data_IF_981527332337
#
_entry.id   IF_981527332337
#
_cell.length_a   1.000
_cell.length_b   1.000
_cell.length_c   1.000
_cell.angle_alpha   90.00
_cell.angle_beta   90.00
_cell.angle_gamma   90.00
#
_symmetry.space_group_name_H-M   'P 1'
#
loop_
_entity.id
_entity.type
_entity.pdbx_description
1 polymer ?
#
# COMPACT_ATOMS: atom_id res chain seq x y z
N UNK A 1 22.24 -0.96 26.52
CA UNK A 1 21.01 -1.38 26.88
C UNK A 1 20.46 0.33 27.44
N UNK A 2 19.50 0.81 26.22
CA UNK A 2 19.24 2.62 26.54
C UNK A 2 18.02 1.96 26.85
N UNK A 3 17.33 2.26 28.14
CA UNK A 3 16.31 2.45 27.92
C UNK A 3 15.36 3.84 27.61
N UNK A 4 15.13 3.62 26.36
CA UNK A 4 13.93 4.63 25.88
C UNK A 4 13.25 5.00 26.65
N UNK A 5 13.37 6.76 27.05
CA UNK A 5 12.29 7.48 28.43
C UNK A 5 10.82 6.84 27.60
N UNK A 6 10.39 6.21 28.10
CA UNK A 6 8.43 6.12 28.26
C UNK A 6 7.76 7.49 28.79
N UNK A 7 7.94 8.42 27.27
CA UNK A 7 7.04 9.40 27.66
C UNK A 7 5.81 9.41 26.37
N UNK A 8 5.24 8.41 26.83
CA UNK A 8 3.69 8.46 25.95
C UNK A 8 3.19 8.44 27.35
N UNK A 9 2.00 8.81 27.76
CA UNK A 9 0.71 8.96 28.32
C UNK A 9 0.46 7.64 28.78
N UNK A 10 0.33 7.68 30.27
CA UNK A 10 -0.51 6.95 31.18
C UNK A 10 -1.84 6.59 31.02
N UNK A 11 -2.03 7.92 29.77
CA UNK A 11 -3.93 7.54 29.63
C UNK A 11 -4.22 6.07 28.97
N UNK A 12 -5.30 5.47 29.00
CA UNK A 12 -6.41 4.77 28.72
C UNK A 12 -7.03 5.25 27.53
N UNK A 13 -7.03 4.51 26.33
CA UNK A 13 -7.53 4.72 25.05
C UNK A 13 -8.76 3.96 24.74
N UNK A 14 -9.62 4.13 23.96
CA UNK A 14 -11.01 3.88 23.36
C UNK A 14 -11.19 3.87 21.86
N UNK A 15 -11.78 3.03 21.44
CA UNK A 15 -12.20 3.44 20.08
C UNK A 15 -12.75 1.79 19.94
N UNK A 16 -13.99 2.34 18.65
CA UNK A 16 -14.55 1.24 18.00
C UNK A 16 -13.50 0.66 17.15
N UNK A 17 -12.93 -0.54 17.02
CA UNK A 17 -12.07 -1.40 16.10
C UNK A 17 -12.52 -2.06 15.00
N UNK A 18 -14.28 -2.29 14.82
CA UNK A 18 -14.63 -2.92 13.83
C UNK A 18 -14.88 -1.76 12.82
N UNK A 19 -15.56 -1.77 11.85
CA UNK A 19 -16.25 -1.09 10.49
C UNK A 19 -17.24 0.04 10.92
N UNK A 20 -17.31 1.26 10.86
CA UNK A 20 -18.92 1.69 11.58
C UNK A 20 -20.11 1.24 10.63
N UNK A 21 -21.37 1.29 11.59
CA UNK A 21 -22.46 1.62 10.88
C UNK A 21 -23.01 -0.13 11.55
N UNK A 22 -24.44 -0.65 11.00
CA UNK A 22 -25.04 -1.47 11.90
C UNK A 22 -23.98 -3.02 11.51
N UNK A 23 -24.45 -3.84 12.40
CA UNK A 23 -23.78 -4.98 12.47
C UNK A 23 -24.19 -6.14 13.21
N UNK A 24 -23.81 -7.43 13.44
CA UNK A 24 -24.46 -8.28 14.51
C UNK A 24 -23.42 -8.45 15.60
N UNK A 25 -22.22 -7.45 15.05
CA UNK A 25 -21.42 -7.35 16.04
C UNK A 25 -20.36 -6.32 16.05
N UNK A 26 -19.62 -5.43 17.26
CA UNK A 26 -19.09 -4.23 17.29
C UNK A 26 -18.07 -4.79 17.98
N UNK A 27 -16.55 -4.56 18.03
CA UNK A 27 -15.61 -4.52 18.92
C UNK A 27 -15.35 -2.92 19.31
N UNK A 28 -15.33 -3.04 20.32
CA UNK A 28 -14.50 -1.57 21.29
C UNK A 28 -13.54 -2.28 22.35
N UNK A 29 -12.30 -1.55 21.74
CA UNK A 29 -11.43 -1.62 21.95
C UNK A 29 -10.70 -0.74 23.36
N UNK A 30 -10.18 -0.99 24.41
CA UNK A 30 -9.59 -0.05 25.38
C UNK A 30 -8.07 -0.49 25.37
N UNK A 31 -6.97 0.28 25.50
CA UNK A 31 -5.64 0.20 25.52
C UNK A 31 -4.76 1.20 26.21
N UNK A 32 -4.13 0.84 27.75
CA UNK A 32 -3.30 1.57 28.38
C UNK A 32 -3.06 1.24 30.12
N UNK A 33 -2.70 1.60 30.65
CA UNK A 33 -2.30 1.34 31.56
C UNK A 33 -3.87 0.57 32.72
N UNK A 34 -4.98 1.48 32.52
CA UNK A 34 -5.94 1.60 33.34
C UNK A 34 -6.94 0.38 32.60
N UNK A 35 -7.04 -0.01 31.40
CA UNK A 35 -7.72 -0.56 30.71
C UNK A 35 -8.43 -1.01 31.26
N UNK A 36 -7.70 -2.80 32.12
CA UNK A 36 -8.56 -3.54 32.65
C UNK A 36 -9.49 -2.73 33.76
N UNK A 37 -8.86 -2.37 34.61
CA UNK A 37 -9.74 -1.48 35.74
C UNK A 37 -11.36 -0.70 35.21
N UNK A 38 -10.51 0.12 34.36
CA UNK A 38 -12.16 1.07 33.57
C UNK A 38 -12.95 -0.50 32.88
N UNK A 39 -12.30 -1.50 32.31
CA UNK A 39 -13.15 -2.31 32.13
C UNK A 39 -13.83 -3.14 33.37
N UNK A 40 -13.14 -3.40 33.99
CA UNK A 40 -13.70 -4.13 35.93
C UNK A 40 -15.01 -3.24 35.89
N UNK A 41 -14.95 -2.17 36.03
CA UNK A 41 -15.96 -0.67 36.88
C UNK A 41 -17.46 -1.13 36.00
N UNK A 42 -17.35 -0.94 34.53
CA UNK A 42 -18.37 -0.85 33.32
C UNK A 42 -18.84 -2.87 33.25
N UNK A 43 -18.00 -3.89 33.76
CA UNK A 43 -18.40 -4.80 33.20
C UNK A 43 -18.88 -5.97 34.15
N UNK A 44 -20.06 -6.68 33.98
CA UNK A 44 -20.20 -7.36 35.40
C UNK A 44 -20.32 -8.85 34.43
N UNK A 45 -19.25 -9.74 35.10
CA UNK A 45 -19.46 -11.13 34.44
C UNK A 45 -20.23 -11.96 35.23
N UNK A 46 -20.66 -12.65 34.65
CA UNK A 46 -21.77 -13.91 34.74
C UNK A 46 -20.92 -14.41 35.91
N UNK A 47 -19.43 -14.73 35.30
CA UNK A 47 -19.22 -15.53 37.10
C UNK A 47 -18.75 -15.18 37.99
N UNK A 48 -19.25 -14.41 38.37
CA UNK A 48 -19.10 -12.86 39.33
C UNK A 48 -17.07 -12.91 39.69
N UNK A 49 -16.66 -12.96 38.74
CA UNK A 49 -14.84 -12.43 39.02
C UNK A 49 -14.47 -11.46 38.45
N UNK A 50 -13.84 -10.79 38.67
CA UNK A 50 -13.30 -9.26 38.48
C UNK A 50 -12.45 -9.80 37.56
N UNK A 51 -12.65 -8.93 36.59
CA UNK A 51 -11.77 -8.35 35.88
C UNK A 51 -10.09 -8.54 35.88
N UNK A 52 -9.67 -7.80 36.66
CA UNK A 52 -8.48 -8.07 37.36
C UNK A 52 -7.83 -9.12 37.92
N UNK A 53 -8.55 -9.87 38.71
CA UNK A 53 -8.11 -10.98 39.02
C UNK A 53 -8.48 -12.42 37.33
N UNK A 54 -8.80 -11.96 36.70
CA UNK A 54 -8.91 -12.95 35.67
C UNK A 54 -7.42 -12.98 34.64
N UNK A 55 -7.05 -14.26 34.01
CA UNK A 55 -5.86 -14.64 33.73
C UNK A 55 -5.64 -13.75 31.82
N UNK A 56 -4.97 -13.67 31.65
CA UNK A 56 -4.84 -12.83 30.07
C UNK A 56 -5.04 -14.30 28.94
N UNK A 57 -5.54 -13.53 28.03
CA UNK A 57 -5.77 -14.10 26.78
C UNK A 57 -7.67 -15.08 27.38
N UNK A 58 -8.52 -14.48 28.13
CA UNK A 58 -9.46 -15.67 28.46
C UNK A 58 -10.61 -13.85 28.05
N UNK A 59 -11.76 -14.90 27.63
CA UNK A 59 -13.48 -14.52 27.31
C UNK A 59 -14.31 -14.73 28.18
N UNK A 60 -15.38 -13.44 28.47
CA UNK A 60 -15.92 -13.92 30.37
C UNK A 60 -17.14 -12.73 29.59
N UNK A 61 -18.26 -13.59 29.36
CA UNK A 61 -19.65 -13.51 29.38
C UNK A 61 -20.01 -13.01 30.48
N UNK A 62 -20.59 -11.09 30.13
CA UNK A 62 -21.50 -10.26 31.10
C UNK A 62 -22.17 -9.22 30.48
N UNK A 63 -22.52 -8.57 31.70
CA UNK A 63 -23.51 -7.31 31.15
C UNK A 63 -22.72 -6.24 31.31
N UNK A 64 -22.62 -4.65 30.17
CA UNK A 64 -22.37 -3.64 30.58
C UNK A 64 -23.55 -2.83 30.81
N UNK A 65 -23.21 -1.88 32.21
CA UNK A 65 -23.85 -1.52 32.99
C UNK A 65 -23.59 0.11 33.21
N UNK A 66 -24.65 0.98 32.79
CA UNK A 66 -24.35 2.49 33.13
C UNK A 66 -25.34 2.74 34.21
N UNK A 67 -25.44 3.20 35.73
CA UNK A 67 -26.48 3.74 36.38
C UNK A 67 -27.36 2.57 36.55
N UNK A 68 -27.34 1.45 36.81
CA UNK A 68 -27.83 0.49 37.37
C UNK A 68 -28.59 -0.05 36.15
N UNK A 69 -28.91 -0.08 34.68
CA UNK A 69 -29.33 -0.20 33.84
C UNK A 69 -28.22 -1.09 32.63
N UNK A 70 -28.79 -2.13 32.54
CA UNK A 70 -27.89 -3.03 31.58
C UNK A 70 -28.01 -2.28 30.06
N UNK A 71 -26.66 -1.69 29.81
CA UNK A 71 -26.79 -1.33 28.12
C UNK A 71 -26.57 -2.62 26.99
N UNK A 72 -25.74 -3.97 27.23
CA UNK A 72 -25.73 -4.88 26.40
C UNK A 72 -25.22 -5.84 27.04
N UNK A 73 -25.57 -7.44 26.87
CA UNK A 73 -24.64 -8.78 27.18
C UNK A 73 -23.98 -8.82 26.34
N UNK A 74 -22.52 -8.99 26.10
CA UNK A 74 -21.35 -8.80 25.57
C UNK A 74 -20.20 -9.81 26.37
N UNK A 75 -19.43 -9.90 25.41
CA UNK A 75 -17.81 -10.51 25.84
C UNK A 75 -16.86 -9.67 26.44
N UNK A 76 -16.34 -9.85 27.09
CA UNK A 76 -14.86 -8.93 27.28
C UNK A 76 -13.42 -9.93 26.86
N UNK A 77 -12.63 -9.64 26.21
CA UNK A 77 -11.39 -10.31 26.20
C UNK A 77 -10.38 -9.26 26.73
N UNK A 78 -9.37 -10.34 27.22
CA UNK A 78 -8.74 -9.72 28.52
C UNK A 78 -7.14 -9.48 27.88
N UNK A 79 -6.06 -8.31 27.69
CA UNK A 79 -5.04 -8.96 27.63
C UNK A 79 -3.87 -8.24 28.21
N UNK A 80 -3.51 -8.59 29.25
CA UNK A 80 -2.69 -8.67 30.05
C UNK A 80 -1.10 -8.32 29.75
N UNK A 81 -0.01 -7.23 30.33
CA UNK A 81 1.13 -6.81 29.81
C UNK A 81 1.11 -6.64 28.81
N UNK A 82 2.50 -7.13 28.48
CA UNK A 82 2.96 -6.93 26.88
C UNK A 82 2.39 -7.82 25.54
N UNK A 83 1.48 -8.75 26.43
CA UNK A 83 0.88 -9.91 25.11
C UNK A 83 -0.42 -9.32 24.47
N UNK A 84 0.02 -7.39 23.85
CA UNK A 84 -1.33 -7.51 23.17
C UNK A 84 -0.89 -6.61 22.19
N UNK A 85 -1.75 -6.56 21.20
CA UNK A 85 -1.47 -5.47 19.89
C UNK A 85 -1.04 -4.59 20.41
N UNK A 86 -1.17 -3.55 21.44
CA UNK A 86 -0.10 -2.18 21.21
C UNK A 86 0.76 -2.38 22.08
N UNK A 87 1.21 -3.77 23.03
CA UNK A 87 1.95 -3.58 24.11
C UNK A 87 1.82 -2.85 25.61
N UNK A 88 0.71 -2.65 25.56
CA UNK A 88 0.07 -2.25 26.93
C UNK A 88 -1.59 -3.44 27.11
N UNK A 89 -1.80 -3.28 28.43
CA UNK A 89 -2.75 -3.33 28.76
C UNK A 89 -4.09 -3.31 27.92
N UNK A 90 -5.00 -4.42 27.51
CA UNK A 90 -6.08 -4.38 26.53
C UNK A 90 -7.22 -5.01 26.66
N UNK A 91 -8.15 -4.27 26.57
CA UNK A 91 -9.57 -5.02 26.56
C UNK A 91 -10.39 -4.97 25.95
N UNK A 92 -11.15 -5.90 24.82
CA UNK A 92 -12.07 -5.80 23.78
C UNK A 92 -13.35 -6.39 24.06
N UNK A 93 -14.17 -5.40 24.34
CA UNK A 93 -15.84 -5.61 24.30
C UNK A 93 -16.47 -5.85 23.15
N UNK A 94 -16.74 -7.61 22.44
CA UNK A 94 -17.92 -7.58 21.84
C UNK A 94 -19.42 -7.97 21.71
N UNK A 95 -19.87 -6.26 21.17
CA UNK A 95 -21.05 -5.94 21.87
C UNK A 95 -21.44 -6.21 20.75
N UNK A 96 -23.28 -6.56 20.90
CA UNK A 96 -23.89 -6.13 19.69
C UNK A 96 -23.87 -4.99 18.47
N UNK A 97 -24.08 -4.91 17.53
CA UNK A 97 -23.29 -3.76 16.06
C UNK A 97 -24.33 -2.66 16.33
N UNK A 98 -24.97 -2.18 17.01
CA UNK A 98 -25.92 -1.12 16.91
C UNK A 98 -25.09 0.39 17.67
N UNK A 99 -25.67 1.17 16.66
CA UNK A 99 -25.13 3.00 16.60
C UNK A 99 -24.77 3.40 18.48
N UNK A 100 -26.38 2.94 18.33
CA UNK A 100 -26.90 3.07 19.85
C UNK A 100 -25.82 2.46 21.49
N UNK A 101 -25.71 1.04 21.08
CA UNK A 101 -24.79 0.25 21.86
C UNK A 101 -23.51 0.81 21.94
N UNK A 102 -23.15 1.00 20.68
CA UNK A 102 -21.82 1.68 20.57
C UNK A 102 -21.30 3.11 20.80
N UNK A 103 -22.31 3.50 21.11
CA UNK A 103 -21.60 5.43 21.42
C UNK A 103 -22.07 5.25 22.72
N UNK A 104 -22.90 4.37 23.84
CA UNK A 104 -22.93 4.62 25.28
C UNK A 104 -22.11 3.75 25.92
N UNK A 105 -21.48 2.60 25.08
CA UNK A 105 -20.28 1.46 25.57
C UNK A 105 -18.76 2.41 25.35
N UNK A 106 -19.03 3.07 24.22
CA UNK A 106 -17.48 4.74 24.26
C UNK A 106 -18.01 5.60 25.43
N UNK A 107 -19.18 6.45 25.48
CA UNK A 107 -19.43 7.43 26.71
C UNK A 107 -18.97 6.78 27.90
N UNK A 108 -19.68 5.43 28.43
CA UNK A 108 -19.34 4.79 29.40
C UNK A 108 -17.50 4.91 29.71
N UNK A 109 -16.62 4.41 28.61
CA UNK A 109 -15.99 4.28 29.22
C UNK A 109 -15.14 5.50 29.55
N UNK A 110 -15.16 6.68 28.53
CA UNK A 110 -15.00 8.31 28.87
C UNK A 110 -15.37 8.54 30.22
N UNK A 111 -15.97 8.20 30.71
CA UNK A 111 -16.86 8.57 31.74
C UNK A 111 -15.84 8.20 33.14
N UNK A 112 -15.08 6.56 32.79
CA UNK A 112 -14.29 6.33 33.83
C UNK A 112 -13.30 6.22 33.29
N UNK A 113 -12.81 7.06 32.74
CA UNK A 113 -11.14 7.99 32.41
C UNK A 113 -10.77 7.46 31.37
N UNK A 114 -10.96 6.82 30.29
CA UNK A 114 -10.16 6.69 29.09
C UNK A 114 -10.69 7.96 28.12
N UNK A 115 -9.66 8.24 27.34
CA UNK A 115 -9.64 9.27 26.11
C UNK A 115 -10.47 8.50 24.67
N UNK A 116 -11.11 8.69 23.92
CA UNK A 116 -10.88 8.87 22.33
C UNK A 116 -9.48 8.86 22.39
N UNK A 117 -9.55 7.46 21.26
CA UNK A 117 -8.15 7.23 20.41
C UNK A 117 -7.97 8.19 19.19
N UNK A 118 -7.15 8.39 18.63
CA UNK A 118 -6.49 9.41 17.45
C UNK A 118 -6.63 8.41 16.64
N UNK A 119 -6.86 9.00 15.07
CA UNK A 119 -6.24 7.70 13.78
C UNK A 119 -5.27 7.64 13.90
N UNK A 120 -4.82 5.71 13.91
CA UNK A 120 -3.98 5.06 13.89
C UNK A 120 -3.28 4.94 15.62
N UNK A 121 -3.59 5.01 16.19
CA UNK A 121 -3.10 5.45 17.52
C UNK A 121 -2.63 4.07 18.23
N UNK A 122 -3.23 3.39 18.34
CA UNK A 122 -3.33 1.59 18.37
C UNK A 122 -1.89 1.20 17.85
N UNK A 123 -2.09 1.49 16.36
CA UNK A 123 -1.11 0.93 15.58
C UNK A 123 0.83 1.75 15.82
N UNK A 124 0.18 3.25 15.89
CA UNK A 124 1.17 3.49 16.97
C UNK A 124 1.86 3.31 18.03
N UNK A 125 0.97 3.47 19.24
CA UNK A 125 0.98 2.48 20.44
C UNK A 125 2.40 1.13 20.15
N UNK A 126 1.43 0.37 19.18
CA UNK A 126 2.13 -0.93 19.22
C UNK A 126 3.95 -0.62 18.16
N UNK A 127 3.86 0.39 17.57
CA UNK A 127 5.38 0.76 16.93
C UNK A 127 6.16 0.98 18.27
N UNK A 128 5.70 2.00 18.77
CA UNK A 128 6.10 2.95 20.07
C UNK A 128 7.03 2.21 21.19
N UNK A 129 5.98 1.10 21.40
CA UNK A 129 6.59 -0.27 22.09
C UNK A 129 6.82 -1.51 21.56
N UNK A 130 7.96 -1.44 20.36
CA UNK A 130 8.24 -1.90 19.53
C UNK A 130 8.26 -3.75 19.20
N UNK A 131 6.62 -3.25 19.15
CA UNK A 131 5.71 -4.97 18.59
C UNK A 131 5.83 -4.61 17.02
N UNK A 132 5.93 -3.64 16.29
CA UNK A 132 6.28 -3.96 15.11
C UNK A 132 7.69 -2.74 14.58
N UNK A 133 7.77 -2.28 13.56
CA UNK A 133 8.80 -1.63 12.87
C UNK A 133 7.53 -0.50 12.26
N UNK A 134 8.21 0.52 11.61
CA UNK A 134 7.37 1.32 11.12
C UNK A 134 6.90 1.15 9.81
N UNK A 135 7.19 0.67 8.90
CA UNK A 135 7.22 0.03 7.86
C UNK A 135 6.04 -1.08 7.97
N UNK A 136 6.13 -1.99 8.78
CA UNK A 136 5.25 -3.01 9.31
C UNK A 136 4.09 -2.61 9.77
N UNK A 137 4.08 -1.02 10.36
CA UNK A 137 2.84 -0.53 10.82
C UNK A 137 2.18 0.08 9.62
N UNK A 138 3.00 0.48 8.75
CA UNK A 138 2.21 1.14 7.18
C UNK A 138 1.63 -0.75 6.43
N UNK A 139 2.66 -1.49 6.69
CA UNK A 139 1.53 -2.51 6.25
C UNK A 139 0.38 -3.36 6.41
N UNK A 140 0.00 -2.39 8.24
CA UNK A 140 -1.14 -3.04 8.61
C UNK A 140 -2.08 -2.46 8.00
N UNK A 141 -1.77 -0.67 7.94
CA UNK A 141 -3.31 0.03 6.93
C UNK A 141 -3.13 -0.73 5.30
N UNK A 142 -2.29 -0.54 4.83
CA UNK A 142 -2.09 -1.70 3.70
C UNK A 142 -2.81 -3.05 3.17
N UNK A 143 -2.73 -3.90 4.46
CA UNK A 143 -3.82 -5.23 4.31
C UNK A 143 -5.23 -4.51 4.51
N UNK A 144 -5.04 -4.02 5.18
CA UNK A 144 -6.63 -3.12 5.32
C UNK A 144 -7.33 -2.77 4.16
N UNK A 145 -6.54 -2.09 3.54
CA UNK A 145 -7.29 -1.30 2.43
C UNK A 145 -7.01 -2.38 0.76
N UNK A 146 -6.45 -3.35 1.23
CA UNK A 146 -6.30 -4.50 0.26
C UNK A 146 -7.36 -4.73 -0.32
N UNK A 147 -7.76 -4.57 -1.62
CA UNK A 147 -9.05 -5.00 -2.44
C UNK A 147 -8.61 -6.18 -3.32
N UNK A 148 -7.74 -6.68 -3.75
CA UNK A 148 -6.82 -8.01 -4.93
C UNK A 148 -6.40 -8.66 -3.71
N UNK A 149 -6.04 -10.04 -4.92
CA UNK A 149 -5.10 -11.03 -4.24
C UNK A 149 -3.54 -10.67 -4.09
N UNK A 150 -3.14 -10.09 -5.07
CA UNK A 150 -1.83 -9.26 -5.22
C UNK A 150 -1.58 -8.15 -3.82
N UNK A 151 -2.50 -6.76 -3.93
CA UNK A 151 -2.07 -6.01 -3.13
C UNK A 151 -2.07 -6.75 -1.19
N UNK A 152 -2.94 -7.98 -1.74
CA UNK A 152 -2.90 -8.74 -0.18
C UNK A 152 -1.97 -9.52 0.85
N UNK A 153 -1.55 -9.90 -0.73
CA UNK A 153 -0.33 -10.97 -0.46
C UNK A 153 1.30 -10.27 -0.27
N UNK A 154 1.62 -8.99 -0.94
CA UNK A 154 2.21 -7.98 -0.85
C UNK A 154 2.46 -7.22 0.44
N UNK A 155 0.95 -6.51 1.10
CA UNK A 155 0.99 -6.34 2.37
C UNK A 155 1.13 -6.90 3.77
N UNK A 156 0.76 -8.43 3.25
CA UNK A 156 1.23 -9.37 3.93
C UNK A 156 2.35 -9.74 4.46
N UNK A 157 3.42 -9.70 3.49
CA UNK A 157 4.69 -10.23 3.50
C UNK A 157 5.54 -8.89 3.53
N UNK A 158 5.59 -7.65 3.77
CA UNK A 158 5.71 -6.30 4.66
C UNK A 158 5.34 -6.67 6.07
N UNK A 159 4.39 -6.95 5.99
CA UNK A 159 3.70 -6.72 7.64
C UNK A 159 3.91 -8.22 8.54
N UNK A 160 4.65 -9.47 7.72
CA UNK A 160 5.38 -10.31 8.15
C UNK A 160 7.30 -9.64 8.81
N UNK A 161 7.83 -8.37 7.87
CA UNK A 161 8.99 -8.03 8.14
C UNK A 161 9.83 -8.87 7.54
N UNK A 162 9.53 -9.29 6.34
CA UNK A 162 10.30 -9.60 5.03
C UNK A 162 11.39 -8.50 4.49
N UNK A 163 11.01 -7.40 4.39
CA UNK A 163 11.49 -6.02 4.17
C UNK A 163 12.31 -5.43 5.39
N UNK A 164 11.55 -5.80 6.27
CA UNK A 164 12.85 -5.06 7.73
C UNK A 164 13.58 -5.63 7.92
N UNK A 165 13.69 -6.95 7.91
CA UNK A 165 15.06 -8.18 8.11
C UNK A 165 16.21 -7.53 7.04
N UNK A 166 15.79 -7.43 6.14
CA UNK A 166 16.40 -7.14 4.96
C UNK A 166 17.04 -5.58 5.21
N UNK A 167 16.56 -4.70 5.77
CA UNK A 167 17.22 -3.25 5.26
C UNK A 167 17.90 -3.40 7.13
N UNK A 168 17.54 -4.48 8.32
CA UNK A 168 18.14 -4.59 9.14
C UNK A 168 19.49 -5.54 9.52
N UNK A 169 20.05 -6.22 8.39
CA UNK A 169 20.59 -7.15 7.99
C UNK A 169 21.68 -5.72 7.60
N UNK A 170 21.56 -5.16 6.40
CA UNK A 170 22.29 -4.07 5.73
C UNK A 170 22.69 -3.21 6.69
N UNK A 171 21.86 -2.77 7.67
CA UNK A 171 22.51 -1.42 8.46
C UNK A 171 23.23 -1.77 9.37
N UNK A 172 22.68 -3.41 9.94
CA UNK A 172 23.73 -3.84 10.97
C UNK A 172 25.02 -4.24 10.38
N UNK A 173 25.58 -4.52 9.16
CA UNK A 173 26.65 -4.66 8.62
C UNK A 173 27.44 -3.44 8.67
N UNK A 174 26.51 -2.49 8.25
CA UNK A 174 26.93 -1.40 7.89
C UNK A 174 27.21 -0.37 9.45
N UNK A 175 26.32 -0.75 10.29
CA UNK A 175 27.09 -0.06 11.60
C UNK A 175 28.33 -0.93 12.28
N UNK A 176 28.56 -2.18 12.08
CA UNK A 176 29.78 -2.62 12.52
C UNK A 176 31.18 -2.06 11.96
N UNK A 177 31.17 -1.75 10.44
CA UNK A 177 31.97 -1.38 9.90
C UNK A 177 32.31 0.23 10.01
N UNK A 178 31.16 1.04 10.32
CA UNK A 178 31.43 2.66 11.11
C UNK A 178 32.07 2.15 12.22
N UNK A 179 31.49 1.16 13.17
CA UNK A 179 32.48 1.08 14.23
C UNK A 179 33.97 1.14 14.46
N UNK A 180 34.59 0.23 13.38
CA UNK A 180 35.77 -0.17 13.55
C UNK A 180 36.35 1.21 12.46
N UNK A 181 36.12 1.83 11.52
CA UNK A 181 36.68 2.93 11.61
C UNK A 181 36.56 4.49 12.54
N UNK A 182 35.82 4.18 13.12
CA UNK A 182 35.92 5.02 14.02
C UNK A 182 37.09 4.49 15.12
N UNK A 183 36.88 3.52 15.75
CA UNK A 183 38.19 2.74 16.18
C UNK A 183 39.24 3.30 15.90
N UNK A 184 39.69 3.52 14.58
CA UNK A 184 40.45 3.83 13.60
C UNK A 184 41.12 5.04 14.00
N UNK A 185 40.33 5.78 13.62
CA UNK A 185 40.14 7.02 14.33
C UNK A 185 40.71 7.75 15.92
N UNK A 186 40.09 7.00 16.68
CA UNK A 186 40.37 6.98 18.21
C UNK A 186 42.17 6.03 18.41
N UNK A 187 42.21 5.60 17.10
CA UNK A 187 43.59 4.97 17.85
C UNK A 187 44.53 5.41 16.69
N UNK A 188 44.09 6.80 16.25
CA UNK A 188 44.89 7.40 14.86
C UNK A 188 46.60 7.62 15.19
N UNK A 189 47.04 8.01 16.19
CA UNK A 189 48.52 7.92 16.11
C UNK A 189 49.35 6.34 16.75
N UNK A 190 48.60 5.84 16.39
CA UNK A 190 49.60 4.24 16.45
C UNK A 190 49.66 2.98 14.87
N UNK A 191 48.84 4.08 13.85
CA UNK A 191 49.14 3.41 12.74
C UNK A 191 48.20 2.24 12.65
N UNK A 192 47.04 1.63 13.53
CA UNK A 192 46.79 0.49 12.76
C UNK A 192 45.34 0.49 12.42
N UNK A 193 45.28 -0.64 11.43
CA UNK A 193 44.04 -0.46 10.72
C UNK A 193 43.26 -1.68 11.26
N UNK A 194 41.96 -1.74 11.88
CA UNK A 194 41.34 -2.21 12.18
C UNK A 194 40.11 -2.89 11.03
N UNK A 195 39.47 -2.18 10.05
CA UNK A 195 39.30 -2.36 9.07
C UNK A 195 39.66 -2.52 7.94
N UNK A 196 39.48 -3.83 7.84
CA UNK A 196 39.96 -4.24 6.39
C UNK A 196 38.91 -3.66 5.22
N UNK A 197 39.99 -3.29 4.21
CA UNK A 197 39.44 -2.26 3.04
C UNK A 197 38.84 -3.60 1.76
N UNK A 198 39.16 -4.48 2.07
CA UNK A 198 38.73 -5.67 1.00
C UNK A 198 37.68 -5.87 1.26
N UNK A 199 36.77 -6.43 2.59
CA UNK A 199 35.73 -6.77 3.36
C UNK A 199 34.55 -5.69 3.04
N UNK A 200 35.48 -4.25 3.54
CA UNK A 200 34.41 -3.19 3.29
C UNK A 200 33.97 -2.80 1.38
N UNK A 201 35.18 -2.90 0.71
CA UNK A 201 34.61 -2.83 -0.46
C UNK A 201 33.33 -3.71 -1.28
N UNK A 202 33.36 -4.95 -0.74
CA UNK A 202 32.79 -6.04 -0.86
C UNK A 202 31.67 -5.80 -0.40
N UNK A 203 31.25 -5.42 1.07
CA UNK A 203 29.86 -5.53 1.60
C UNK A 203 29.31 -3.99 0.88
N UNK A 204 30.47 -2.71 0.51
CA UNK A 204 29.75 -1.48 -0.55
C UNK A 204 28.94 -2.26 -1.73
N UNK A 205 29.22 -3.12 -2.33
CA UNK A 205 28.92 -3.79 -3.49
C UNK A 205 27.74 -4.32 -3.45
N UNK A 206 27.53 -5.23 -2.00
CA UNK A 206 26.33 -5.86 -1.63
C UNK A 206 25.57 -5.20 -1.61
N UNK A 207 25.52 -4.15 -0.33
CA UNK A 207 24.67 -2.76 -0.29
C UNK A 207 23.78 -2.46 -1.06
N UNK A 208 24.86 -1.86 -2.49
CA UNK A 208 25.01 -1.54 -3.38
C UNK A 208 23.82 -1.92 -4.52
N UNK A 209 24.36 -3.01 -4.51
CA UNK A 209 23.36 -4.27 -5.24
C UNK A 209 21.54 -4.72 -4.73
N UNK A 210 21.80 -4.43 -3.24
CA UNK A 210 20.91 -4.72 -2.74
C UNK A 210 19.75 -3.80 -3.01
N UNK A 211 20.55 -2.31 -2.81
CA UNK A 211 19.25 -1.42 -2.73
C UNK A 211 18.99 -1.07 -3.77
N UNK A 212 19.98 -0.82 -5.48
CA UNK A 212 19.45 -1.28 -6.82
C UNK A 212 18.40 -1.59 -7.24
N UNK A 213 18.35 -3.31 -6.69
CA UNK A 213 17.29 -4.10 -6.60
C UNK A 213 16.10 -3.96 -6.07
N UNK A 214 16.15 -3.25 -4.84
CA UNK A 214 14.59 -3.07 -4.29
C UNK A 214 13.74 -1.41 -4.91
N UNK A 215 15.18 -0.36 -5.23
CA UNK A 215 14.55 0.60 -6.15
C UNK A 215 14.31 0.06 -7.17
N UNK A 216 14.84 -0.61 -8.05
CA UNK A 216 13.96 -1.22 -9.30
C UNK A 216 12.44 -1.80 -9.08
N UNK A 217 12.36 -2.63 -7.85
CA UNK A 217 11.35 -3.57 -7.42
C UNK A 217 10.05 -2.16 -7.45
N UNK A 218 10.21 -0.92 -7.06
CA UNK A 218 9.19 -0.08 -6.76
C UNK A 218 8.26 -0.09 -7.56
N UNK A 219 8.43 -0.04 -9.25
CA UNK A 219 6.94 0.08 -9.99
C UNK A 219 6.14 -0.49 -10.19
N UNK A 220 7.18 -1.93 -9.74
CA UNK A 220 5.98 -3.78 -9.78
C UNK A 220 5.32 -3.67 -8.52
N UNK A 221 5.89 -2.88 -7.29
CA UNK A 221 5.39 -2.95 -6.21
C UNK A 221 4.39 -2.23 -5.81
N UNK A 222 4.44 -0.96 -6.51
CA UNK A 222 3.36 -0.15 -7.04
C UNK A 222 2.48 -0.28 -7.08
N UNK A 223 2.42 -1.03 -8.64
CA UNK A 223 1.34 -1.95 -9.33
C UNK A 223 0.43 -2.68 -8.58
N UNK A 224 1.58 -3.54 -7.87
CA UNK A 224 0.71 -4.66 -6.76
C UNK A 224 -0.18 -4.14 -6.21
N UNK A 225 0.14 -3.32 -5.59
CA UNK A 225 -0.27 -2.65 -4.66
C UNK A 225 -1.45 -1.51 -4.73
N UNK A 226 -1.22 -0.71 -5.72
CA UNK A 226 -2.30 0.02 -6.25
C UNK A 226 -3.10 0.01 -7.45
N UNK A 227 -2.75 -0.96 -7.81
CA UNK A 227 -3.41 -1.33 -9.09
C UNK A 227 -2.77 -1.02 -10.53
N UNK A 228 -2.92 -1.88 -11.68
CA UNK A 228 -2.10 -1.64 -12.90
C UNK A 228 -3.20 -0.28 -13.63
N UNK A 229 -2.97 0.86 -13.78
CA UNK A 229 -3.80 2.39 -14.22
C UNK A 229 -3.99 1.73 -15.66
N UNK A 230 -5.11 2.09 -16.29
CA UNK A 230 -5.48 1.80 -17.71
C UNK A 230 -6.43 2.67 -18.19
N UNK A 231 -6.02 3.47 -19.01
CA UNK A 231 -6.70 4.39 -20.27
C UNK A 231 -6.79 3.91 -21.58
N UNK A 232 -8.12 3.96 -21.62
CA UNK A 232 -8.85 4.07 -22.78
C UNK A 232 -9.48 4.83 -23.62
N UNK A 233 -8.28 5.24 -25.00
CA UNK A 233 -8.43 6.20 -25.68
C UNK A 233 -9.17 6.13 -27.09
N UNK A 234 -9.01 6.78 -27.50
CA UNK A 234 -9.83 6.70 -29.46
C UNK A 234 -10.87 8.06 -29.15
N UNK A 235 -11.29 8.31 -30.74
CA UNK A 235 -12.25 8.66 -31.05
C UNK A 235 -13.34 8.91 -30.40
N UNK A 236 -14.37 10.37 -30.54
CA UNK A 236 -15.47 10.46 -29.96
C UNK A 236 -16.06 9.27 -30.62
N UNK A 237 -17.68 8.22 -29.93
CA UNK A 237 -18.20 7.24 -31.34
C UNK A 237 -17.72 6.09 -31.29
N UNK A 238 -16.09 5.81 -30.57
CA UNK A 238 -15.57 4.07 -31.21
C UNK A 238 -16.03 3.45 -30.48
N UNK A 239 -17.08 3.46 -29.02
CA UNK A 239 -17.05 2.83 -28.34
C UNK A 239 -16.43 2.59 -26.90
N UNK A 240 -15.75 3.74 -26.41
CA UNK A 240 -15.25 3.22 -25.25
C UNK A 240 -16.03 3.29 -23.50
N UNK A 241 -17.57 3.78 -23.58
CA UNK A 241 -17.97 3.65 -22.50
C UNK A 241 -19.00 2.27 -22.33
N UNK A 242 -18.76 1.98 -23.96
CA UNK A 242 -19.63 0.43 -24.30
C UNK A 242 -18.43 -0.99 -23.97
N UNK A 243 -17.11 -0.79 -24.37
CA UNK A 243 -16.05 -1.38 -23.80
C UNK A 243 -16.03 -1.58 -22.33
N UNK A 244 -16.18 -0.36 -21.22
CA UNK A 244 -15.79 0.16 -20.14
C UNK A 244 -17.26 -1.12 -19.50
N UNK A 245 -18.05 -1.07 -20.04
CA UNK A 245 -19.69 -1.34 -19.58
C UNK A 245 -19.31 -2.93 -19.75
N UNK A 246 -19.16 -3.62 -20.49
CA UNK A 246 -18.67 -5.03 -21.51
C UNK A 246 -18.02 -5.41 -20.63
N UNK A 247 -16.58 -4.75 -19.98
CA UNK A 247 -16.02 -4.80 -19.01
C UNK A 247 -16.69 -5.18 -17.70
N UNK A 248 -16.96 -4.48 -17.11
CA UNK A 248 -17.51 -4.54 -15.83
C UNK A 248 -18.75 -4.86 -15.39
N UNK A 249 -19.48 -5.43 -16.62
CA UNK A 249 -20.90 -6.18 -16.04
C UNK A 249 -20.60 -7.67 -15.84
N UNK A 250 -19.69 -8.45 -16.32
CA UNK A 250 -19.64 -9.56 -16.42
C UNK A 250 -19.31 -9.56 -14.66
N UNK A 251 -18.69 -8.69 -13.88
CA UNK A 251 -18.02 -9.08 -12.60
C UNK A 251 -19.30 -8.78 -11.63
N UNK A 252 -20.05 -7.41 -11.71
CA UNK A 252 -21.70 -7.21 -10.77
C UNK A 252 -22.15 -8.13 -10.09
N UNK A 253 -21.99 -9.46 -10.92
CA UNK A 253 -22.50 -10.49 -10.43
C UNK A 253 -22.16 -11.25 -9.24
N UNK A 254 -20.85 -10.98 -8.74
CA UNK A 254 -20.11 -11.66 -7.51
C UNK A 254 -19.80 -10.81 -6.38
N UNK A 255 -19.99 -9.23 -6.66
CA UNK A 255 -19.36 -8.23 -5.08
C UNK A 255 -20.72 -7.50 -4.98
N UNK A 256 -21.07 -7.59 -3.57
CA UNK A 256 -22.15 -6.51 -2.89
C UNK A 256 -22.02 -5.55 -2.69
N UNK A 257 -22.65 -4.18 -3.20
CA UNK A 257 -22.56 -3.49 -2.54
C UNK A 257 -22.29 -2.43 -1.04
N UNK A 258 -20.75 -2.59 -0.95
CA UNK A 258 -20.47 -2.07 0.51
C UNK A 258 -20.05 -0.43 -0.14
N UNK A 259 -20.87 0.43 0.77
CA UNK A 259 -21.19 1.75 0.46
C UNK A 259 -20.42 2.14 1.48
N UNK A 260 -19.28 3.03 0.72
CA UNK A 260 -18.48 4.11 2.01
C UNK A 260 -16.96 4.52 0.97
N UNK A 261 -16.66 4.41 -0.07
CA UNK A 261 -15.88 5.02 -0.29
C UNK A 261 -15.59 6.06 -1.39
N UNK A 262 -16.56 7.33 -1.37
CA UNK A 262 -16.78 8.36 -1.91
C UNK A 262 -15.40 9.59 -1.32
N UNK A 263 -14.58 9.73 -2.02
CA UNK A 263 -14.12 11.36 -2.67
C UNK A 263 -12.77 10.60 -3.73
N UNK A 264 -13.13 11.65 -4.58
CA UNK A 264 -11.86 12.27 -5.32
C UNK A 264 -11.43 11.35 -6.82
N UNK A 265 -11.97 11.50 -7.93
CA UNK A 265 -11.94 11.20 -9.27
C UNK A 265 -13.12 9.50 -9.41
N UNK A 266 -13.76 9.00 -10.13
CA UNK A 266 -14.81 7.92 -10.46
C UNK A 266 -13.88 7.10 -11.14
N UNK A 267 -12.83 6.28 -11.06
CA UNK A 267 -12.36 5.32 -11.19
C UNK A 267 -13.01 4.27 -11.22
N UNK A 268 -12.53 3.12 -12.22
CA UNK A 268 -13.46 1.81 -12.40
C UNK A 268 -12.71 0.98 -11.86
N UNK A 269 -12.97 0.34 -11.05
CA UNK A 269 -11.69 -1.18 -10.93
C UNK A 269 -11.98 -2.36 -11.39
N UNK A 270 -11.44 -3.18 -12.34
CA UNK A 270 -11.20 -4.37 -12.49
C UNK A 270 -10.92 -5.62 -11.82
N UNK A 271 -10.88 -6.61 -11.34
CA UNK A 271 -10.15 -7.40 -10.94
C UNK A 271 -9.69 -8.85 -11.70
N UNK A 272 -8.79 -8.69 -12.65
CA UNK A 272 -8.39 -9.60 -13.75
C UNK A 272 -6.94 -10.57 -13.25
N UNK A 273 -7.13 -11.64 -13.12
CA UNK A 273 -5.91 -12.30 -12.70
C UNK A 273 -5.36 -12.06 -11.35
N UNK A 274 -6.50 -11.37 -10.12
CA UNK A 274 -6.23 -11.49 -8.96
C UNK A 274 -5.26 -9.93 -8.83
N UNK A 275 -4.92 -9.22 -9.93
CA UNK A 275 -4.27 -8.05 -9.76
C UNK A 275 -5.68 -6.83 -10.25
N UNK A 276 -5.82 -6.06 -9.45
CA UNK A 276 -6.71 -4.39 -10.24
C UNK A 276 -6.19 -3.71 -10.96
N UNK A 277 -7.24 -3.65 -11.87
CA UNK A 277 -6.82 -2.94 -13.32
C UNK A 277 -7.68 -1.88 -12.91
N UNK A 278 -6.82 -0.49 -12.89
CA UNK A 278 -7.61 0.88 -12.14
C UNK A 278 -8.33 1.50 -13.90
N UNK A 279 -9.57 1.96 -13.98
CA UNK A 279 -9.61 2.57 -15.36
C UNK A 279 -9.80 3.98 -15.14
N UNK A 280 -8.68 5.00 -15.06
CA UNK A 280 -8.73 6.68 -14.61
C UNK A 280 -9.59 7.37 -15.45
N UNK A 281 -10.36 7.90 -14.77
CA UNK A 281 -11.00 9.21 -15.76
C UNK A 281 -12.18 8.90 -16.73
N UNK A 282 -12.98 8.01 -15.70
CA UNK A 282 -14.18 7.32 -16.30
C UNK A 282 -15.05 8.10 -16.34
N UNK A 283 -15.09 9.09 -15.91
CA UNK A 283 -16.15 10.47 -16.07
C UNK A 283 -16.56 11.19 -17.31
N UNK A 284 -15.28 11.10 -18.31
CA UNK A 284 -15.14 11.73 -19.40
C UNK A 284 -15.99 10.95 -20.66
N UNK A 285 -15.99 8.83 -19.56
CA UNK A 285 -16.65 8.23 -20.84
C UNK A 285 -17.68 7.94 -20.28
N UNK A 286 -18.50 8.63 -19.32
CA UNK A 286 -19.74 8.63 -19.07
C UNK A 286 -20.79 9.70 -19.50
N UNK A 287 -20.32 10.61 -19.86
CA UNK A 287 -21.19 11.79 -20.19
C UNK A 287 -21.10 12.36 -21.57
N UNK A 288 -21.52 11.62 -22.67
CA UNK A 288 -21.92 11.63 -23.77
C UNK A 288 -22.70 12.86 -24.30
N UNK A 289 -22.23 13.61 -24.25
CA UNK A 289 -22.94 14.89 -24.79
C UNK A 289 -22.04 16.21 -24.88
N UNK A 290 -21.53 16.54 -26.07
CA UNK A 290 -21.33 17.54 -26.55
C UNK A 290 -20.16 18.61 -25.97
N UNK A 291 -19.06 18.69 -26.62
CA UNK A 291 -18.15 19.91 -26.92
C UNK A 291 -16.79 19.92 -26.87
N UNK A 292 -15.95 19.76 -27.86
CA UNK A 292 -14.49 20.12 -28.09
C UNK A 292 -13.68 19.21 -28.31
N UNK A 293 -13.81 18.77 -29.55
CA UNK A 293 -12.58 18.36 -30.11
C UNK A 293 -10.86 18.79 -29.17
N UNK A 294 -10.20 19.83 -29.26
CA UNK A 294 -8.98 20.01 -28.54
C UNK A 294 -9.30 19.67 -27.56
N UNK A 295 -10.13 19.85 -26.45
CA UNK A 295 -9.73 19.67 -24.91
C UNK A 295 -10.06 18.02 -25.12
N UNK A 296 -10.46 17.26 -25.49
CA UNK A 296 -10.38 15.38 -25.88
C UNK A 296 -8.81 15.24 -25.85
N UNK A 297 -8.37 15.95 -27.39
CA UNK A 297 -6.77 15.47 -27.37
C UNK A 297 -5.92 15.63 -26.02
N UNK A 298 -5.65 16.92 -25.37
CA UNK A 298 -5.66 17.19 -23.91
C UNK A 298 -5.45 16.09 -23.25
N UNK A 299 -6.88 15.90 -22.85
CA UNK A 299 -7.20 14.77 -21.77
C UNK A 299 -6.73 13.23 -22.59
N UNK A 300 -6.52 13.05 -23.29
CA UNK A 300 -5.85 11.58 -23.70
C UNK A 300 -4.62 12.01 -23.54
N UNK A 301 -3.84 13.16 -23.54
CA UNK A 301 -2.49 12.75 -23.16
C UNK A 301 -2.12 12.54 -21.73
N UNK A 302 -3.03 13.53 -20.71
CA UNK A 302 -3.06 13.35 -19.23
C UNK A 302 -3.25 12.12 -19.00
N UNK A 303 -4.14 11.32 -19.93
CA UNK A 303 -4.67 9.95 -19.43
C UNK A 303 -3.28 8.89 -19.77
N UNK A 304 -2.89 9.35 -20.71
CA UNK A 304 -1.92 8.56 -21.41
C UNK A 304 -0.43 8.55 -20.48
N UNK A 305 -0.54 9.57 -19.71
CA UNK A 305 1.08 9.63 -18.71
C UNK A 305 0.58 8.98 -18.02
N UNK A 306 -0.35 8.91 -17.55
CA UNK A 306 -0.59 7.84 -16.05
C UNK A 306 -1.19 6.65 -16.06
N UNK A 307 -1.38 6.40 -17.33
CA UNK A 307 -1.57 4.86 -17.79
C UNK A 307 -0.24 4.01 -17.62
N UNK A 308 -0.31 2.80 -17.29
CA UNK A 308 0.38 1.29 -17.52
C UNK A 308 0.49 0.91 -18.88
N UNK A 309 -0.95 0.43 -19.02
CA UNK A 309 -1.89 -0.15 -20.42
C UNK A 309 -2.69 1.01 -20.86
N UNK A 310 -2.72 1.41 -22.02
CA UNK A 310 -3.37 2.24 -23.16
C UNK A 310 -4.19 1.52 -24.11
N UNK A 311 -5.42 1.58 -24.05
CA UNK A 311 -6.15 0.59 -24.74
C UNK A 311 -6.80 1.64 -25.65
N UNK A 312 -6.33 1.60 -26.87
CA UNK A 312 -6.69 2.28 -27.96
C UNK A 312 -7.47 1.81 -28.82
N UNK A 313 -8.55 2.42 -28.92
CA UNK A 313 -10.05 2.06 -30.28
C UNK A 313 -10.42 2.85 -30.57
N UNK A 314 -10.34 2.12 -32.06
CA UNK A 314 -10.90 2.24 -32.99
C UNK A 314 -11.53 1.78 -33.68
N UNK A 315 -12.52 2.13 -35.11
CA UNK A 315 -12.86 1.12 -35.83
C UNK A 315 -12.67 1.85 -37.85
N UNK A 316 -13.12 1.17 -38.58
CA UNK A 316 -12.45 1.28 -40.08
C UNK A 316 -13.33 2.00 -40.68
N UNK A 317 -14.31 2.39 -40.22
CA UNK A 317 -15.09 3.64 -40.68
C UNK A 317 -14.77 4.56 -40.43
N UNK A 318 -14.23 4.74 -39.27
CA UNK A 318 -14.23 6.29 -38.19
C UNK A 318 -12.58 6.82 -38.59
N UNK A 319 -12.25 5.80 -38.89
CA UNK A 319 -10.05 6.12 -38.43
C UNK A 319 -9.48 5.03 -40.12
N UNK A 320 -8.70 6.26 -40.13
CA UNK A 320 -7.33 5.70 -41.63
C UNK A 320 -6.51 5.72 -40.67
N UNK A 321 -5.66 4.10 -41.44
CA UNK A 321 -3.92 3.73 -40.94
C UNK A 321 -3.43 4.74 -40.89
N UNK A 322 -3.24 5.56 -41.42
CA UNK A 322 -2.08 7.17 -40.91
C UNK A 322 -2.96 8.46 -39.55
N UNK A 323 -3.90 8.10 -39.02
CA UNK A 323 -4.59 9.35 -38.19
C UNK A 323 -3.71 7.93 -37.02
N UNK A 324 -4.26 6.71 -37.00
CA UNK A 324 -3.82 6.02 -35.89
C UNK A 324 -2.54 5.64 -35.71
N UNK A 325 -1.74 5.57 -36.76
CA UNK A 325 0.06 5.22 -36.47
C UNK A 325 0.74 6.95 -36.18
N UNK A 326 -0.06 7.64 -36.35
CA UNK A 326 0.36 9.14 -36.24
C UNK A 326 -0.05 9.60 -34.60
N UNK A 327 -1.08 9.06 -34.04
CA UNK A 327 -1.60 9.43 -33.13
C UNK A 327 -0.62 8.56 -31.88
N UNK A 328 -0.27 7.24 -32.08
CA UNK A 328 0.45 6.24 -31.31
C UNK A 328 1.47 6.59 -31.18
N UNK A 329 2.40 6.90 -32.38
CA UNK A 329 3.84 7.63 -31.86
C UNK A 329 3.75 8.95 -32.11
N UNK A 330 2.84 9.79 -31.41
CA UNK A 330 3.23 11.07 -31.12
C UNK A 330 3.19 10.88 -29.58
N UNK A 331 2.14 10.02 -28.98
CA UNK A 331 2.16 9.36 -27.70
C UNK A 331 2.47 8.65 -27.12
N UNK A 332 3.58 8.29 -27.85
CA UNK A 332 4.39 6.97 -27.21
C UNK A 332 4.68 7.05 -25.63
N UNK A 333 5.30 6.42 -25.22
CA UNK A 333 6.01 6.19 -24.07
C UNK A 333 6.23 5.35 -23.46
N UNK A 334 7.59 5.02 -23.29
CA UNK A 334 8.49 3.73 -22.96
C UNK A 334 7.92 3.10 -21.25
N UNK A 335 7.91 2.17 -21.62
CA UNK A 335 7.48 1.45 -20.31
C UNK A 335 6.00 1.18 -19.91
N UNK A 336 4.98 2.05 -21.10
CA UNK A 336 3.58 1.56 -21.34
C UNK A 336 3.30 0.47 -22.15
N UNK A 337 2.13 -0.52 -22.36
CA UNK A 337 1.62 -1.41 -23.01
C UNK A 337 0.47 -1.01 -23.72
N UNK A 338 0.72 -0.42 -25.10
CA UNK A 338 -0.40 -0.11 -26.03
C UNK A 338 -1.15 -1.55 -26.55
N UNK A 339 -2.08 -1.23 -26.65
CA UNK A 339 -3.33 -2.21 -27.04
C UNK A 339 -3.91 -1.69 -27.62
N UNK A 340 -3.90 -2.05 -29.32
CA UNK A 340 -4.72 -1.47 -30.84
C UNK A 340 -6.39 -2.60 -30.07
N UNK A 341 -7.09 -2.49 -30.15
CA UNK A 341 -8.66 -2.48 -30.08
C UNK A 341 -9.64 -2.24 -31.34
N UNK A 342 -9.80 -3.23 -32.20
CA UNK A 342 -10.53 -2.25 -34.13
C UNK A 342 -11.36 -3.24 -32.73
N UNK A 343 -12.76 -1.91 -32.82
CA UNK A 343 -14.06 -2.38 -32.12
C UNK A 343 -15.08 -2.33 -33.17
N UNK A 344 -16.11 -3.15 -33.23
CA UNK A 344 -16.93 -2.91 -34.39
C UNK A 344 -16.93 -3.41 -35.00
N UNK A 345 -16.50 -4.84 -34.90
CA UNK A 345 -16.12 -6.12 -35.94
C UNK A 345 -17.22 -6.56 -36.47
N UNK A 346 -18.45 -6.65 -35.67
CA UNK A 346 -20.23 -7.14 -35.80
C UNK A 346 -20.26 -6.55 -37.06
N UNK A 347 -20.04 -4.93 -37.44
CA UNK A 347 -20.35 -4.40 -38.68
C UNK A 347 -19.56 -4.60 -40.09
N UNK A 348 -17.94 -5.13 -39.87
CA UNK A 348 -17.44 -5.40 -41.20
C UNK A 348 -16.40 -6.84 -41.12
N UNK A 349 -17.48 -8.26 -41.40
CA UNK A 349 -16.87 -9.40 -40.94
C UNK A 349 -15.36 -9.77 -41.57
N UNK A 350 -15.28 -9.19 -43.45
CA UNK A 350 -14.24 -9.66 -43.98
C UNK A 350 -13.64 -8.77 -44.21
N UNK A 351 -13.48 -7.47 -44.06
CA UNK A 351 -12.66 -6.89 -45.00
C UNK A 351 -11.37 -6.18 -44.40
N UNK A 352 -11.47 -6.26 -42.61
CA UNK A 352 -10.02 -5.75 -41.54
C UNK A 352 -8.92 -5.93 -41.87
N UNK A 353 -9.04 -7.23 -42.22
CA UNK A 353 -7.67 -8.37 -41.82
C UNK A 353 -5.99 -7.15 -42.67
N UNK A 354 -6.14 -6.70 -43.81
CA UNK A 354 -5.32 -6.10 -44.42
C UNK A 354 -5.14 -5.03 -44.08
N UNK A 355 -6.58 -4.35 -43.57
CA UNK A 355 -6.28 -2.78 -42.37
C UNK A 355 -5.64 -2.85 -41.18
N UNK A 356 -5.58 -3.84 -40.89
CA UNK A 356 -5.29 -4.48 -39.41
C UNK A 356 -3.09 -4.84 -39.48
N UNK A 357 -2.87 -5.38 -40.82
CA UNK A 357 -1.72 -6.01 -40.93
C UNK A 357 -0.85 -4.67 -41.20
N UNK A 358 -1.84 -3.62 -41.68
CA UNK A 358 -0.77 -2.43 -41.96
C UNK A 358 -0.76 -1.70 -41.01
N UNK A 359 -1.29 -1.64 -40.10
CA UNK A 359 -1.84 -0.95 -38.74
C UNK A 359 -0.37 -1.34 -38.20
N UNK A 360 -0.50 -2.90 -37.48
CA UNK A 360 0.71 -3.57 -37.21
C UNK A 360 1.93 -3.30 -37.78
N UNK A 361 2.26 -3.31 -39.32
CA UNK A 361 3.46 -3.05 -40.01
C UNK A 361 4.14 -2.02 -39.88
N UNK A 362 3.08 -0.82 -39.50
CA UNK A 362 3.44 0.76 -39.28
C UNK A 362 4.20 1.37 -38.06
N UNK A 363 3.61 0.27 -37.29
CA UNK A 363 4.06 0.60 -35.91
C UNK A 363 4.93 -0.74 -35.29
N UNK A 364 5.30 -1.24 -35.99
CA UNK A 364 6.74 -1.96 -35.41
C UNK A 364 7.48 -1.58 -34.72
N UNK A 365 7.62 -1.89 -33.60
CA UNK A 365 8.51 -1.37 -32.23
C UNK A 365 7.84 -0.42 -31.90
N UNK A 366 6.59 -0.16 -31.68
CA UNK A 366 5.45 0.90 -30.44
C UNK A 366 4.66 -0.28 -29.99
N UNK A 367 4.06 -1.14 -30.95
CA UNK A 367 2.98 -2.17 -30.46
C UNK A 367 2.49 -3.13 -31.13
N UNK A 368 2.84 -4.44 -30.39
CA UNK A 368 2.73 -5.56 -31.61
C UNK A 368 1.63 -6.43 -31.46
N UNK A 369 0.13 -5.94 -30.27
CA UNK A 369 -0.70 -6.42 -30.16
C UNK A 369 -1.98 -5.55 -30.36
N UNK A 370 -3.08 -6.31 -31.37
CA UNK A 370 -4.10 -5.66 -32.16
C UNK A 370 -4.93 -7.48 -31.53
N UNK A 371 -6.16 -6.61 -30.98
CA UNK A 371 -7.32 -7.43 -30.53
C UNK A 371 -8.35 -6.86 -31.50
N UNK A 372 -9.19 -7.94 -32.33
CA UNK A 372 -10.99 -7.06 -33.14
C UNK A 372 -11.77 -7.67 -31.93
N UNK A 373 -12.57 -6.45 -31.74
CA UNK A 373 -13.63 -6.76 -30.41
C UNK A 373 -15.09 -6.34 -31.02
N UNK A 374 -16.28 -6.60 -30.45
CA UNK A 374 -17.85 -6.25 -30.37
C UNK A 374 -17.69 -5.95 -29.25
N UNK A 375 -17.19 -4.89 -28.40
CA UNK A 375 -17.97 -4.16 -27.12
C UNK A 375 -19.38 -3.90 -27.17
N UNK A 376 -20.22 -4.03 -28.40
CA UNK A 376 -21.60 -3.86 -28.12
C UNK A 376 -21.91 -5.60 -28.18
N UNK A 377 -21.30 -6.58 -28.54
CA UNK A 377 -22.14 -7.88 -28.69
C UNK A 377 -21.43 -8.86 -28.09
N UNK A 378 -20.48 -8.11 -27.35
CA UNK A 378 -19.70 -8.80 -26.13
C UNK A 378 -18.11 -9.68 -26.98
N UNK A 379 -18.11 -9.93 -28.14
CA UNK A 379 -16.79 -10.69 -28.52
C UNK A 379 -15.70 -10.15 -28.94
N UNK A 380 -15.14 -11.43 -27.96
CA UNK A 380 -13.40 -11.22 -28.25
C UNK A 380 -13.12 -10.78 -26.86
N UNK A 381 -14.04 -9.98 -26.08
CA UNK A 381 -14.26 -9.34 -25.04
C UNK A 381 -12.97 -10.38 -23.58
N UNK A 382 -13.81 -11.40 -23.92
CA UNK A 382 -12.74 -12.51 -22.96
C UNK A 382 -11.00 -12.74 -23.47
N UNK A 383 -10.50 -12.56 -24.93
CA UNK A 383 -9.67 -12.21 -25.22
C UNK A 383 -8.95 -11.19 -25.10
N UNK A 384 -9.68 -9.96 -24.44
CA UNK A 384 -9.04 -8.88 -23.72
C UNK A 384 -8.75 -9.25 -22.66
N UNK A 385 -9.73 -9.62 -21.58
CA UNK A 385 -9.19 -10.15 -20.21
C UNK A 385 -8.18 -11.14 -20.07
N UNK A 386 -7.82 -12.04 -21.29
CA UNK A 386 -6.52 -13.12 -20.89
C UNK A 386 -5.90 -12.41 -21.07
N UNK A 387 -5.76 -11.44 -22.16
CA UNK A 387 -4.43 -10.42 -22.60
C UNK A 387 -4.17 -10.04 -21.41
N UNK A 388 -5.50 -9.01 -20.82
CA UNK A 388 -4.62 -8.57 -19.31
C UNK A 388 -4.33 -8.99 -18.42
N UNK A 389 -4.87 -10.80 -18.53
CA UNK A 389 -4.47 -11.35 -17.13
C UNK A 389 -2.54 -11.69 -17.59
N UNK A 390 -2.65 -12.12 -18.82
CA UNK A 390 -1.11 -12.53 -18.62
C UNK A 390 -0.26 -11.48 -18.50
N UNK A 391 -0.84 -10.46 -19.11
CA UNK A 391 0.59 -8.60 -18.86
C UNK A 391 0.55 -8.66 -17.19
N UNK A 392 -0.55 -8.93 -16.14
CA UNK A 392 -0.42 -8.97 -15.00
C UNK A 392 0.09 -10.19 -14.16
N UNK A 393 0.24 -11.27 -14.90
CA UNK A 393 1.46 -12.59 -14.69
C UNK A 393 2.80 -12.04 -14.73
N UNK A 394 2.74 -11.59 -15.82
CA UNK A 394 4.22 -11.48 -16.24
C UNK A 394 4.95 -10.26 -15.14
N UNK A 395 4.11 -8.95 -14.35
CA UNK A 395 4.56 -8.35 -13.32
C UNK A 395 4.43 -8.93 -11.90
N UNK A 396 3.52 -10.28 -11.44
CA UNK A 396 3.77 -10.90 -10.70
C UNK A 396 4.59 -11.67 -10.48
N UNK A 397 5.20 -12.79 -11.50
CA UNK A 397 6.49 -13.52 -11.58
C UNK A 397 7.53 -12.76 -10.83
N UNK A 398 7.54 -11.62 -11.13
CA UNK A 398 8.76 -10.24 -10.30
C UNK A 398 8.38 -10.23 -9.10
N UNK A 399 7.41 -10.06 -8.70
CA UNK A 399 7.21 -9.71 -7.47
C UNK A 399 6.82 -10.66 -6.15
N UNK A 400 7.21 -12.38 -6.52
CA UNK A 400 7.69 -12.93 -5.74
C UNK A 400 9.03 -12.56 -4.18
N UNK A 401 10.12 -12.11 -4.92
CA UNK A 401 11.39 -10.78 -4.49
C UNK A 401 10.39 -9.55 -3.38
N UNK A 402 11.00 -9.68 -2.27
CA UNK A 402 10.88 -8.69 -1.84
C UNK A 402 10.43 -7.00 -2.41
N UNK A 403 9.51 -6.15 -2.46
CA UNK A 403 9.11 -5.63 -3.36
C UNK A 403 8.88 -3.80 -2.57
N UNK A 404 9.36 -2.97 -2.85
CA UNK A 404 9.07 -2.01 -1.94
C UNK A 404 8.05 -1.44 -2.86
N UNK A 405 6.98 -0.69 -2.16
CA UNK A 405 5.44 -0.33 -2.19
C UNK A 405 5.27 1.03 -1.81
N UNK A 406 6.07 1.41 -0.93
CA UNK A 406 5.80 3.03 -0.25
C UNK A 406 6.87 3.94 -1.26
N UNK A 407 6.57 5.18 -1.33
CA UNK A 407 7.26 6.66 -2.09
C UNK A 407 8.48 6.54 -1.05
N UNK A 408 7.85 6.63 0.30
CA UNK A 408 8.81 7.00 1.41
C UNK A 408 10.39 6.25 1.13
N UNK A 409 10.02 4.67 1.24
CA UNK A 409 11.04 3.82 1.56
C UNK A 409 11.77 3.68 0.05
N UNK A 410 10.61 4.28 -1.07
CA UNK A 410 11.90 4.64 -2.19
C UNK A 410 12.61 5.30 -2.53
N UNK A 411 12.46 6.80 -1.81
CA UNK A 411 13.15 8.20 -1.53
C UNK A 411 14.20 7.67 -0.56
N UNK A 412 13.77 7.19 0.80
CA UNK A 412 14.83 6.55 1.69
C UNK A 412 16.18 5.95 1.40
N UNK A 413 15.53 4.48 0.29
CA UNK A 413 16.48 3.63 -0.55
C UNK A 413 17.33 4.43 -1.38
N UNK A 414 16.93 5.54 -2.53
CA UNK A 414 17.41 6.22 -3.45
C UNK A 414 18.52 7.15 -2.75
N UNK A 415 18.22 7.60 -1.06
CA UNK A 415 18.75 8.51 -0.57
C UNK A 415 20.34 7.61 0.11
N UNK A 416 19.66 6.54 0.34
CA UNK A 416 20.51 5.88 0.80
C UNK A 416 21.95 5.15 -0.03
N UNK A 417 21.28 4.85 -1.53
CA UNK A 417 22.19 4.12 -2.21
C UNK A 417 23.43 5.67 -2.92
N UNK A 418 22.66 7.54 -2.84
CA UNK A 418 23.29 8.44 -3.07
C UNK A 418 24.49 8.32 -2.00
N UNK A 419 24.67 7.96 -0.75
CA UNK A 419 25.57 8.40 0.05
C UNK A 419 26.31 6.81 -0.32
N UNK A 420 25.66 5.70 -0.65
CA UNK A 420 27.15 4.90 -0.34
C UNK A 420 27.87 4.75 -1.46
N UNK A 421 27.48 5.35 -2.92
CA UNK A 421 27.98 6.19 -4.22
C UNK A 421 29.11 7.20 -3.23
N UNK A 422 29.08 8.08 -2.67
CA UNK A 422 29.96 8.85 -2.14
C UNK A 422 31.04 8.52 -1.49
N UNK A 423 30.81 7.45 -0.83
CA UNK A 423 31.65 6.45 0.17
C UNK A 423 32.42 5.61 -0.61
N UNK A 424 31.80 5.17 -1.96
CA UNK A 424 32.64 4.55 -2.81
C UNK A 424 34.02 5.29 -3.37
N UNK A 425 33.37 6.60 -3.69
CA UNK A 425 33.94 7.77 -4.63
C UNK A 425 34.99 8.20 -3.56
N UNK A 426 34.62 8.27 -2.48
CA UNK A 426 36.11 8.79 -1.28
C UNK A 426 36.57 7.87 -1.07
N UNK A 427 36.43 6.21 -0.87
CA UNK A 427 37.62 5.15 -0.89
C UNK A 427 38.36 5.05 -2.02
N UNK A 428 38.17 5.22 -3.13
CA UNK A 428 38.71 5.32 -4.62
C UNK A 428 39.49 6.69 -4.64
N UNK A 429 39.42 7.57 -3.84
CA UNK A 429 39.84 8.59 -3.55
C UNK A 429 41.19 8.99 -2.23
N UNK A 430 41.17 7.94 -2.11
CA UNK A 430 42.13 7.37 -0.33
C UNK A 430 41.71 8.96 0.85
N UNK A 431 40.30 9.41 0.61
CA UNK A 431 39.89 9.56 1.71
C UNK A 431 39.85 9.74 3.09
N UNK A 432 40.26 10.04 4.41
CA UNK A 432 40.56 10.16 5.90
C UNK A 432 39.34 8.96 6.20
N UNK A 433 39.52 8.53 7.53
CA UNK A 433 37.81 7.28 7.75
C UNK A 433 37.06 8.87 8.35
N UNK A 434 37.58 9.71 8.73
CA UNK A 434 36.43 10.71 9.54
C UNK A 434 35.50 11.48 8.42
N UNK A 435 36.15 11.43 7.06
CA UNK A 435 35.20 11.83 5.91
C UNK A 435 33.92 10.86 5.36
N UNK A 436 34.72 9.66 5.25
CA UNK A 436 33.93 8.48 4.96
C UNK A 436 32.74 7.58 6.16
N UNK A 437 33.38 8.32 7.32
CA UNK A 437 32.38 7.73 8.29
C UNK A 437 31.10 8.95 8.41
N UNK A 438 31.15 10.12 7.66
CA UNK A 438 30.03 11.06 7.10
C UNK A 438 29.27 10.71 6.44
N UNK A 439 29.18 9.71 5.03
CA UNK A 439 28.15 9.74 4.41
C UNK A 439 28.42 8.18 4.89
N UNK A 440 28.64 7.48 5.73
CA UNK A 440 28.41 6.16 5.97
C UNK A 440 27.30 6.31 7.31
N UNK A 441 27.19 7.52 7.81
CA UNK A 441 26.31 7.50 9.09
C UNK A 441 24.98 8.08 8.36
N UNK A 442 24.73 8.88 7.36
CA UNK A 442 23.97 9.69 6.02
C UNK A 442 23.28 8.13 5.54
N UNK A 443 23.74 7.13 5.50
CA UNK A 443 23.43 5.94 4.82
C UNK A 443 22.38 5.21 6.03
N UNK A 444 23.42 4.92 6.77
CA UNK A 444 22.22 4.47 8.35
C UNK A 444 21.02 5.56 8.80
N UNK A 445 20.85 6.69 8.34
CA UNK A 445 20.07 7.47 8.63
C UNK A 445 18.76 7.05 7.84
N UNK A 446 18.79 7.11 6.51
CA UNK A 446 17.89 6.80 5.75
C UNK A 446 17.86 5.25 6.07
N UNK A 447 18.38 4.45 5.98
CA UNK A 447 17.95 3.21 6.13
C UNK A 447 17.26 2.80 7.57
N UNK A 448 17.75 3.68 8.54
CA UNK A 448 16.68 3.97 10.10
C UNK A 448 15.57 4.28 9.81
N UNK A 449 15.45 5.46 8.66
CA UNK A 449 13.87 6.19 8.28
C UNK A 449 13.05 5.07 8.32
N UNK A 450 13.04 4.12 7.50
CA UNK A 450 12.31 3.33 6.89
C UNK A 450 11.72 2.49 7.83
N UNK A 451 12.70 1.60 8.59
CA UNK A 451 12.09 0.94 10.48
C UNK A 451 11.75 1.57 11.21
N UNK A 452 12.02 3.18 11.43
CA UNK A 452 11.59 3.52 12.69
C UNK A 452 12.50 4.28 13.33
N UNK A 453 14.26 3.37 13.15
CA UNK A 453 15.17 3.57 14.20
C UNK A 453 14.97 5.05 14.53
N UNK A 454 15.42 6.03 13.01
CA UNK A 454 15.30 7.23 13.27
C UNK A 454 14.06 7.78 12.72
N UNK A 455 13.51 8.37 13.56
CA UNK A 455 11.65 9.10 13.66
C UNK A 455 11.79 10.38 13.92
N UNK A 456 10.72 11.11 13.74
CA UNK A 456 10.49 12.37 13.90
C UNK A 456 8.78 12.23 14.29
N UNK A 457 8.11 13.22 15.07
CA UNK A 457 6.65 13.35 15.18
C UNK A 457 5.94 13.89 14.18
N UNK A 458 6.71 14.72 13.31
CA UNK A 458 6.00 14.75 12.37
C UNK A 458 5.74 14.33 10.69
N UNK A 459 6.76 12.78 10.95
CA UNK A 459 6.35 11.93 10.04
C UNK A 459 5.60 10.96 10.71
N UNK A 460 5.70 10.26 12.15
CA UNK A 460 4.91 9.55 12.67
C UNK A 460 3.51 9.81 12.22
N UNK A 461 2.86 11.35 12.70
CA UNK A 461 1.75 12.51 12.36
C UNK A 461 1.29 11.92 11.24
N UNK A 462 2.40 11.98 9.77
CA UNK A 462 2.17 12.03 8.68
C UNK A 462 1.70 10.74 8.23
N UNK A 463 2.22 9.65 8.86
CA UNK A 463 1.36 8.02 8.59
C UNK A 463 0.32 7.57 9.34
N UNK A 464 0.30 7.78 10.74
CA UNK A 464 -0.95 7.56 11.11
C UNK A 464 -1.94 8.14 10.95
N UNK A 465 -2.00 9.12 10.60
CA UNK A 465 -3.59 10.25 10.38
C UNK A 465 -3.99 9.50 9.41
N UNK A 466 -3.43 8.82 8.32
CA UNK A 466 -4.15 8.01 7.39
C UNK A 466 -4.44 7.00 7.46
N UNK A 467 -4.55 6.52 9.02
CA UNK A 467 -5.12 4.90 9.54
C UNK A 467 -7.03 5.36 9.64
N UNK A 468 -7.13 4.35 9.91
CA UNK A 468 -8.96 4.38 10.58
C UNK A 468 -8.94 5.08 12.30
N UNK A 469 -9.53 5.50 12.64
CA UNK A 469 -9.54 5.29 13.57
C UNK A 469 -10.46 3.93 14.37
N UNK A 470 -9.43 3.73 15.61
CA UNK A 470 -9.79 2.40 16.18
C UNK A 470 -8.45 1.07 15.21
N UNK A 471 -7.67 1.78 15.33
CA UNK A 471 -6.85 0.76 14.38
C UNK A 471 -5.08 1.53 15.02
#
# INVERSE_FOLDING_TARGET
>A
MNKKNTIYNSDTIVALATASGMGAIAVIRLSGANAIEIADQIFKSYSKKSLIDAPSHTVHLGTLEAKNQVIDECLATIFKGTKSYTGEPVVEFSCHGSNYIVEEVIKLCLANGARLAEAGEFTKRAFLNGKLALNQAEAVADLIASDSKASHQVALQQMRGGFTSEIEALRQELLNFASLIELELDFSEEDVEFADRSQFKNLLKTIKTTLSSLIQSFSVGNVLKNGIPVAIVGKPNAGKSTLLNALLNEERAIVSDIAGTTRDTIEETLHIGGIAFRFIDTAGIRDTQDQIEAIGVQKAKEKIEKASVILFLFDDKDNTVSEITTFVKENYREGAKYVLLHNKTDLSPEETTAFDDEILQSLKGYTDTLLRISAKEGQNITELKNFLADYAQTLSHIGKATVVTNIRHYEALSNALQAIEKVEEGMQMHLSGDLLAIDIRETLYHLGTITGEVSNEEVLGNIFSRFCIGK
#
